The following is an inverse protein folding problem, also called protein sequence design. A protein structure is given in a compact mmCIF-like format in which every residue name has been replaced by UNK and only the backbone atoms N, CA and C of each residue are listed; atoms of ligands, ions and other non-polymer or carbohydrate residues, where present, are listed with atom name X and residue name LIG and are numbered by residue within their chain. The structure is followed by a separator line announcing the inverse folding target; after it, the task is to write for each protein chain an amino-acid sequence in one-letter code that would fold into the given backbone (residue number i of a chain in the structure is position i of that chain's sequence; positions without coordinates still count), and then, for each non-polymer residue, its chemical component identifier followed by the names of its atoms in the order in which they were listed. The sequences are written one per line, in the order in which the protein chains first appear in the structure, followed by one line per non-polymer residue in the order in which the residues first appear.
data_IF_959787314082
#
_entry.id   IF_959787314082
#
_cell.length_a   1.000
_cell.length_b   1.000
_cell.length_c   1.000
_cell.angle_alpha   90.00
_cell.angle_beta   90.00
_cell.angle_gamma   90.00
#
_symmetry.space_group_name_H-M   'P 1'
#
loop_
_entity.id
_entity.type
_entity.pdbx_description
1 polymer ?
#
# COMPACT_ATOMS: atom_id res chain seq x y z
N UNK A 1 2.99 10.74 -8.67
CA UNK A 1 3.67 10.89 -8.24
C UNK A 1 3.74 9.94 -7.00
N UNK A 2 2.10 9.34 -6.61
CA UNK A 2 2.30 8.42 -5.17
C UNK A 2 3.06 6.84 -5.65
N UNK A 3 2.59 6.40 -6.98
CA UNK A 3 3.65 4.93 -7.76
C UNK A 3 4.85 5.36 -7.52
N UNK A 4 5.50 6.18 -8.45
CA UNK A 4 6.61 6.61 -8.20
C UNK A 4 7.70 6.75 -7.15
N UNK A 5 7.01 7.09 -5.97
CA UNK A 5 7.34 7.54 -4.94
C UNK A 5 7.36 5.59 -3.92
N UNK A 6 6.30 4.98 -3.81
CA UNK A 6 6.48 3.95 -3.67
C UNK A 6 7.71 2.97 -4.12
N UNK A 7 7.47 2.82 -5.73
CA UNK A 7 8.22 2.31 -6.41
C UNK A 7 9.90 2.68 -5.80
N UNK A 8 10.00 3.48 -6.05
CA UNK A 8 11.62 4.50 -5.10
C UNK A 8 11.57 3.86 -3.91
N UNK A 9 10.96 3.86 -3.33
CA UNK A 9 10.96 3.29 -2.00
C UNK A 9 11.16 1.71 -1.42
N UNK A 10 10.67 1.08 -2.59
CA UNK A 10 10.68 -0.53 -2.51
C UNK A 10 12.11 -1.02 -2.91
N UNK A 11 12.48 0.01 -3.73
CA UNK A 11 13.98 -0.59 -4.78
C UNK A 11 14.95 -0.01 -3.54
N UNK A 12 15.17 1.08 -3.07
CA UNK A 12 15.31 1.46 -1.70
C UNK A 12 15.70 0.33 -0.79
N UNK A 13 14.71 0.23 -0.48
CA UNK A 13 14.28 -0.85 0.27
C UNK A 13 14.92 -2.22 0.77
N UNK A 14 15.07 -2.94 -1.33
CA UNK A 14 15.12 -3.71 -1.61
C UNK A 14 17.20 -3.90 -1.44
N UNK A 15 17.74 -2.76 -2.15
CA UNK A 15 18.69 -2.27 -1.98
C UNK A 15 19.72 -2.54 -0.64
N UNK A 16 19.25 -1.77 -0.07
CA UNK A 16 19.75 -1.89 1.23
C UNK A 16 19.61 -3.31 2.63
N UNK A 17 18.79 -4.44 1.66
CA UNK A 17 18.79 -5.62 2.47
C UNK A 17 19.45 -6.57 1.14
N UNK A 18 20.47 -5.90 0.82
CA UNK A 18 21.35 -6.64 -0.18
C UNK A 18 23.25 -6.49 0.58
N UNK A 19 24.06 -7.56 0.24
CA UNK A 19 25.29 -7.04 1.38
C UNK A 19 25.55 -7.77 1.98
N UNK A 20 26.52 -7.08 2.89
CA UNK A 20 27.39 -7.09 4.16
C UNK A 20 25.77 -6.91 5.31
N UNK A 21 25.04 -6.18 5.21
CA UNK A 21 24.23 -5.89 5.97
C UNK A 21 23.23 -7.17 6.25
N UNK A 22 23.10 -8.26 5.35
CA UNK A 22 22.31 -9.35 5.49
C UNK A 22 23.27 -10.79 6.36
N UNK A 23 23.99 -10.14 6.77
CA UNK A 23 24.61 -11.32 7.99
C UNK A 23 24.40 -10.75 8.94
N UNK A 24 23.54 -9.94 9.77
CA UNK A 24 23.06 -9.35 10.74
C UNK A 24 21.79 -10.68 10.98
N UNK A 25 21.91 -11.25 11.69
CA UNK A 25 21.03 -12.00 12.16
C UNK A 25 19.11 -11.46 12.14
N UNK A 26 18.96 -10.08 13.11
CA UNK A 26 18.27 -9.24 13.02
C UNK A 26 17.56 -8.97 11.54
N UNK A 27 18.40 -8.28 11.10
CA UNK A 27 17.95 -8.06 9.37
C UNK A 27 17.88 -9.15 8.74
N UNK A 28 18.12 -10.10 8.33
CA UNK A 28 17.61 -11.60 8.00
C UNK A 28 16.44 -12.65 8.32
N UNK A 29 15.96 -12.06 9.88
CA UNK A 29 15.23 -12.15 10.79
C UNK A 29 14.08 -11.50 9.54
N UNK A 30 14.26 -9.93 9.79
CA UNK A 30 13.46 -9.18 9.14
C UNK A 30 12.86 -9.19 7.25
N UNK A 31 14.37 -9.37 6.76
CA UNK A 31 13.55 -9.98 5.18
C UNK A 31 12.86 -11.31 4.93
N UNK A 32 13.52 -12.46 6.21
CA UNK A 32 12.60 -13.91 5.77
C UNK A 32 11.10 -13.45 6.27
N UNK A 33 11.40 -12.70 7.30
CA UNK A 33 9.29 -12.39 7.61
C UNK A 33 9.02 -11.39 7.01
N UNK A 34 9.15 -10.56 6.09
CA UNK A 34 8.85 -9.59 5.95
C UNK A 34 6.93 -9.07 5.81
N UNK A 35 6.61 -10.21 5.08
CA UNK A 35 5.21 -10.45 4.30
C UNK A 35 4.24 -10.54 5.66
N UNK A 36 4.81 -10.83 6.66
CA UNK A 36 4.12 -10.51 8.30
C UNK A 36 4.15 -8.92 8.62
N UNK A 37 4.32 -8.24 8.20
CA UNK A 37 4.25 -6.88 7.87
C UNK A 37 3.28 -6.11 7.18
N UNK A 38 1.64 -5.97 7.75
CA UNK A 38 0.68 -5.69 7.25
C UNK A 38 0.76 -4.63 6.14
N UNK A 39 2.28 -3.67 6.69
CA UNK A 39 2.63 -2.34 5.88
C UNK A 39 2.96 -2.63 4.40
N UNK A 40 3.95 -3.87 4.34
CA UNK A 40 4.45 -4.28 3.22
C UNK A 40 3.04 -4.57 2.28
N UNK A 41 2.36 -5.18 2.66
CA UNK A 41 1.03 -5.27 1.82
C UNK A 41 0.39 -4.27 1.61
N UNK A 42 0.23 -3.08 2.14
CA UNK A 42 -0.55 -2.04 1.95
C UNK A 42 0.04 -1.56 0.92
N UNK A 43 1.82 -1.60 0.80
CA UNK A 43 2.45 -0.87 -0.25
C UNK A 43 2.60 -1.28 -1.50
N UNK A 44 2.07 -2.69 -1.59
CA UNK A 44 1.95 -3.80 -2.60
C UNK A 44 0.31 -2.73 -3.24
N UNK A 45 -0.71 -3.39 -2.41
CA UNK A 45 -1.84 -2.51 -2.56
C UNK A 45 -2.40 -1.12 -2.93
N UNK A 46 -1.35 -0.44 -2.52
CA UNK A 46 -1.33 0.89 -3.44
C UNK A 46 -0.75 1.08 -4.77
N UNK A 47 0.29 0.50 -4.76
CA UNK A 47 1.00 0.42 -5.80
C UNK A 47 -0.02 -0.52 -7.08
N UNK A 48 -0.41 -1.58 -6.66
CA UNK A 48 -1.44 -1.85 -7.96
C UNK A 48 -2.71 -1.05 -7.97
N UNK A 49 -2.76 -0.81 -7.25
CA UNK A 49 -4.50 0.63 -7.44
C UNK A 49 -3.71 2.01 -7.82
N UNK A 50 -2.55 2.51 -7.86
CA UNK A 50 -2.18 3.36 -8.68
C UNK A 50 -1.80 3.25 -9.92
N UNK A 51 -1.30 1.84 -10.21
CA UNK A 51 -1.53 1.29 -11.66
C UNK A 51 -2.44 1.45 -12.45
N UNK A 52 -3.59 0.74 -11.99
CA UNK A 52 -4.39 0.52 -12.61
C UNK A 52 -5.14 1.78 -12.61
N UNK A 53 -5.32 2.90 -12.08
CA UNK A 53 -5.31 4.29 -12.05
C UNK A 53 -4.80 4.79 -13.12
N UNK A 54 -3.12 4.82 -13.19
CA UNK A 54 -2.69 5.52 -14.47
C UNK A 54 -2.74 4.79 -15.40
N UNK A 55 -2.89 3.19 -15.91
CA UNK A 55 -3.71 3.15 -16.88
C UNK A 55 -5.11 3.54 -17.15
N UNK A 56 -5.86 3.91 -16.62
CA UNK A 56 -7.01 4.27 -17.04
C UNK A 56 -7.16 5.18 -17.51
N UNK A 57 -5.82 6.43 -17.16
CA UNK A 57 -6.01 8.07 -17.24
C UNK A 57 -5.40 7.92 -18.58
N UNK A 58 -3.94 7.51 -18.65
CA UNK A 58 -3.16 7.47 -19.96
C UNK A 58 -3.94 6.54 -21.01
N UNK A 59 -5.04 5.83 -20.75
CA UNK A 59 -5.81 5.42 -22.03
C UNK A 59 -7.09 6.46 -22.44
N UNK A 60 -7.21 7.16 -21.27
CA UNK A 60 -8.55 8.14 -21.99
C UNK A 60 -7.23 9.13 -22.61
N UNK A 61 -6.47 9.30 -21.54
CA UNK A 61 -5.27 10.75 -22.67
C UNK A 61 -5.31 10.04 -24.29
N UNK A 62 -4.97 9.14 -24.38
CA UNK A 62 -4.74 8.68 -25.89
C UNK A 62 -5.82 8.27 -26.94
N UNK A 63 -6.98 7.53 -26.46
CA UNK A 63 -7.89 7.56 -26.86
C UNK A 63 -9.03 7.92 -26.91
N UNK A 64 -9.48 9.01 -25.77
CA UNK A 64 -10.54 9.85 -25.65
C UNK A 64 -11.85 9.53 -24.62
N UNK A 65 -12.94 10.25 -24.95
CA UNK A 65 -13.37 9.69 -23.91
C UNK A 65 -14.40 8.27 -24.38
N UNK A 66 -13.95 7.39 -25.92
CA UNK A 66 -14.87 6.00 -25.96
C UNK A 66 -13.50 5.01 -24.83
N UNK A 67 -15.52 4.60 -24.30
CA UNK A 67 -15.66 3.39 -23.16
C UNK A 67 -14.53 2.17 -24.12
N UNK A 68 -13.60 1.66 -24.37
CA UNK A 68 -13.07 0.24 -24.03
C UNK A 68 -13.83 -0.78 -23.15
N UNK A 69 -14.63 -1.68 -23.26
CA UNK A 69 -15.18 -2.29 -22.32
C UNK A 69 -14.19 -2.75 -21.29
N UNK A 70 -12.84 -2.89 -21.68
CA UNK A 70 -11.80 -3.76 -20.64
C UNK A 70 -11.54 -2.48 -19.67
N UNK A 71 -11.12 -1.54 -20.33
CA UNK A 71 -11.07 -0.13 -19.16
C UNK A 71 -12.06 0.04 -18.42
N UNK A 72 -13.26 0.47 -18.83
CA UNK A 72 -14.87 0.21 -18.13
C UNK A 72 -14.61 -0.94 -17.03
N UNK A 73 -14.22 -1.73 -17.01
CA UNK A 73 -14.29 -2.99 -16.39
C UNK A 73 -12.60 -2.91 -15.26
N UNK A 74 -11.69 -2.42 -15.55
CA UNK A 74 -10.16 -1.89 -14.49
C UNK A 74 -10.67 -1.02 -13.89
N UNK A 75 -11.55 0.08 -14.66
CA UNK A 75 -12.09 1.63 -13.54
C UNK A 75 -13.14 1.11 -12.25
N UNK A 76 -13.69 0.13 -12.79
CA UNK A 76 -15.31 -0.60 -11.84
C UNK A 76 -13.91 -1.63 -10.72
N UNK A 77 -13.28 -2.46 -11.29
CA UNK A 77 -12.53 -3.59 -10.15
C UNK A 77 -11.77 -2.18 -9.74
N UNK A 78 -10.70 -1.30 -10.10
CA UNK A 78 -9.69 -0.18 -9.06
C UNK A 78 -10.44 0.25 -7.85
N UNK A 79 -11.85 0.64 -8.29
CA UNK A 79 -12.73 1.26 -6.92
C UNK A 79 -13.50 0.41 -6.19
N UNK A 80 -13.54 -0.88 -6.34
CA UNK A 80 -14.18 -1.96 -5.25
C UNK A 80 -12.67 -1.86 -4.67
N UNK A 81 -11.43 -2.29 -5.22
CA UNK A 81 -10.00 -2.64 -4.93
C UNK A 81 -9.37 -1.45 -3.87
N UNK A 82 -9.89 -0.35 -4.04
CA UNK A 82 -9.47 0.72 -3.37
C UNK A 82 -10.69 0.37 -2.29
N UNK A 83 -12.01 0.37 -2.09
CA UNK A 83 -12.50 0.97 -1.43
C UNK A 83 -12.68 -0.24 -0.23
N UNK A 84 -12.53 -2.05 -0.85
CA UNK A 84 -12.66 -2.67 0.14
C UNK A 84 -11.35 -3.18 0.60
N UNK A 85 -10.05 -2.48 0.07
CA UNK A 85 -8.57 -2.83 0.50
C UNK A 85 -7.95 -1.59 0.70
N UNK A 86 -7.41 -0.67 0.11
CA UNK A 86 -6.29 0.42 -0.16
C UNK A 86 -7.17 1.19 1.19
N UNK A 87 -8.00 1.72 1.06
CA UNK A 87 -9.21 2.73 2.18
C UNK A 87 -8.72 2.49 3.68
N UNK A 88 -9.35 0.68 3.88
CA UNK A 88 -9.14 0.72 5.43
C UNK A 88 -7.81 0.09 5.46
N UNK A 89 -7.40 -0.75 5.25
CA UNK A 89 -5.42 -1.12 5.28
C UNK A 89 -4.58 0.53 5.20
N UNK A 90 -4.81 1.01 4.69
CA UNK A 90 -3.88 2.98 4.91
C UNK A 90 -4.67 3.13 5.81
N UNK A 91 -5.87 3.69 6.27
CA UNK A 91 -6.40 4.14 7.54
C UNK A 91 -6.09 3.73 8.53
N UNK A 92 -5.98 2.06 8.70
CA UNK A 92 -5.63 1.29 10.19
C UNK A 92 -4.09 1.59 10.15
N UNK A 93 -3.53 1.56 9.18
CA UNK A 93 -2.17 1.90 9.63
C UNK A 93 -1.50 2.72 9.98
N UNK A 94 -2.09 3.81 9.24
CA UNK A 94 -1.74 5.26 10.04
C UNK A 94 -2.22 5.49 11.10
N UNK A 95 -3.10 5.07 11.57
CA UNK A 95 -3.87 4.96 13.10
C UNK A 95 -3.10 4.74 14.05
N UNK A 96 -3.04 3.44 13.63
CA UNK A 96 -2.04 2.36 14.77
C UNK A 96 -0.90 3.01 14.97
N UNK A 97 -0.01 2.69 13.55
CA UNK A 97 1.33 3.45 13.71
C UNK A 97 2.00 3.93 14.41
N UNK A 98 1.51 5.34 14.55
CA UNK A 98 1.76 6.74 15.25
C UNK A 98 1.54 6.83 16.43
N UNK A 99 0.19 6.28 16.88
CA UNK A 99 0.14 6.45 18.19
C UNK A 99 1.05 5.52 19.12
N UNK A 100 1.16 4.16 18.62
CA UNK A 100 1.85 3.15 19.35
C UNK A 100 3.95 3.34 19.28
N UNK A 101 4.06 4.34 17.68
CA UNK A 101 5.44 4.82 17.21
C UNK A 101 5.71 5.31 18.38
N UNK A 102 4.82 6.80 18.59
CA UNK A 102 5.34 7.56 19.88
C UNK A 102 5.09 7.28 20.87
N UNK A 103 4.09 5.76 21.26
CA UNK A 103 4.44 5.48 22.59
C UNK A 103 5.37 4.76 23.29
N UNK A 104 5.75 3.67 22.34
CA UNK A 104 6.97 2.95 22.27
C UNK A 104 7.53 2.61 20.99
N UNK A 105 8.71 2.88 20.57
CA UNK A 105 8.78 3.06 19.40
C UNK A 105 9.40 1.41 18.89
N UNK A 106 9.85 1.08 20.03
CA UNK A 106 10.94 -0.83 20.02
C UNK A 106 9.61 -1.48 19.88
N UNK A 107 8.44 -1.37 20.36
CA UNK A 107 7.22 -1.95 19.87
C UNK A 107 7.04 -2.52 18.46
N UNK A 108 7.29 -1.48 17.37
CA UNK A 108 6.80 -1.55 15.83
C UNK A 108 7.96 -1.48 15.39
N UNK A 109 9.57 -0.66 15.66
CA UNK A 109 9.87 -0.16 14.77
C UNK A 109 11.68 -0.05 15.88
N UNK A 110 11.78 -1.85 16.01
CA UNK A 110 13.21 -1.92 16.84
C UNK A 110 14.41 -0.95 16.23
N UNK A 111 15.37 -0.76 16.94
CA UNK A 111 16.46 -0.43 16.75
C UNK A 111 17.02 -0.86 15.45
N UNK A 112 17.09 -1.99 15.63
CA UNK A 112 17.71 -2.89 14.30
C UNK A 112 16.87 -2.75 12.43
N UNK A 113 16.05 -1.77 12.31
CA UNK A 113 15.58 -2.01 11.33
C UNK A 113 16.20 -0.27 10.52
N UNK A 114 16.77 0.55 11.79
CA UNK A 114 17.27 1.95 11.40
C UNK A 114 18.31 1.93 10.24
N UNK A 115 19.02 0.06 10.22
CA UNK A 115 20.28 -0.10 9.27
C UNK A 115 19.44 -0.34 7.95
N UNK A 116 18.44 -0.51 7.61
CA UNK A 116 18.16 -1.11 6.57
C UNK A 116 16.84 -0.21 6.25
N UNK A 117 15.70 0.59 7.07
CA UNK A 117 14.90 1.26 6.67
C UNK A 117 15.19 3.24 7.17
N UNK A 118 15.37 4.27 5.90
CA UNK A 118 15.88 5.50 6.43
C UNK A 118 14.35 5.94 7.21
N UNK A 119 14.64 7.15 7.62
CA UNK A 119 13.47 7.69 8.52
C UNK A 119 12.15 8.52 6.93
N UNK A 120 12.87 8.66 5.83
CA UNK A 120 12.28 8.91 4.58
C UNK A 120 11.48 7.75 4.12
N UNK A 121 12.04 6.52 3.89
CA UNK A 121 11.59 4.87 3.79
C UNK A 121 10.04 5.04 5.41
N UNK A 122 10.68 5.34 6.47
CA UNK A 122 9.50 4.45 7.54
C UNK A 122 8.31 6.02 6.78
N UNK A 123 8.32 7.14 7.07
CA UNK A 123 7.40 8.20 6.57
C UNK A 123 6.66 7.73 5.16
N UNK A 124 7.31 7.40 4.25
CA UNK A 124 6.95 6.94 2.46
C UNK A 124 6.00 5.73 3.00
N UNK A 125 6.22 5.10 4.14
CA UNK A 125 5.57 4.06 4.20
C UNK A 125 4.35 3.64 5.35
N UNK A 126 4.46 4.44 6.34
CA UNK A 126 3.58 4.98 7.24
C UNK A 126 2.71 6.11 7.17
N UNK A 127 3.26 7.06 6.75
CA UNK A 127 2.74 9.02 6.83
C UNK A 127 2.07 8.89 5.13
N UNK A 128 2.73 8.82 4.36
CA UNK A 128 2.34 9.48 2.83
C UNK A 128 0.79 8.41 2.52
N UNK A 129 0.76 6.89 2.68
CA UNK A 129 0.31 6.32 2.51
C UNK A 129 -1.87 6.89 2.79
N UNK A 130 -1.69 7.57 3.86
CA UNK A 130 -3.19 7.75 4.22
C UNK A 130 -3.50 9.50 3.71
N UNK A 131 -2.70 10.58 2.96
CA UNK A 131 -3.00 11.11 2.05
C UNK A 131 -2.78 11.04 0.65
N UNK A 132 -2.35 9.86 0.47
CA UNK A 132 -2.41 9.50 -1.09
C UNK A 132 -4.22 8.58 -1.19
N UNK A 133 -4.11 8.01 -0.49
CA UNK A 133 -5.33 7.56 0.00
C UNK A 133 -7.30 8.46 -0.15
N UNK A 134 -6.69 9.61 0.81
CA UNK A 134 -7.76 10.57 1.00
C UNK A 134 -7.96 11.64 -0.42
N UNK A 135 -6.53 11.70 -1.54
CA UNK A 135 -6.33 12.42 -2.62
C UNK A 135 -7.39 11.31 -3.69
N UNK A 136 -7.39 9.85 -3.45
CA UNK A 136 -7.90 9.01 -4.48
C UNK A 136 -9.49 9.06 -4.16
N UNK A 137 -9.75 9.04 -2.49
CA UNK A 137 -11.06 9.56 -2.57
C UNK A 137 -11.51 10.37 -2.87
N UNK A 138 -11.22 11.94 -2.96
CA UNK A 138 -11.76 12.97 -3.19
C UNK A 138 -11.98 13.17 -4.73
N UNK A 139 -11.14 12.32 -5.63
CA UNK A 139 -11.01 12.43 -6.75
C UNK A 139 -11.64 11.64 -7.36
N UNK A 140 -12.59 10.56 -6.76
CA UNK A 140 -13.23 9.22 -7.15
C UNK A 140 -14.43 9.54 -7.61
N UNK A 141 -14.99 10.13 -8.99
CA UNK A 141 -16.35 10.75 -9.20
C UNK A 141 -17.27 10.16 -8.86
N UNK A 142 -17.40 8.70 -8.72
CA UNK A 142 -18.68 8.13 -8.25
C UNK A 142 -18.79 7.94 -7.07
N UNK A 143 -19.56 8.23 -5.94
CA UNK A 143 -19.69 7.67 -4.82
C UNK A 143 -21.27 6.82 -4.57
N UNK A 144 -21.32 6.11 -5.11
CA UNK A 144 -22.69 4.81 -5.08
C UNK A 144 -22.03 3.85 -5.14
N UNK A 145 -22.47 3.04 -4.04
CA UNK A 145 -22.06 1.98 -3.20
C UNK A 145 -22.51 0.89 -3.71
N UNK A 146 -22.79 0.89 -5.19
CA UNK A 146 -23.09 0.09 -5.90
C UNK A 146 -23.04 -1.85 -5.48
N UNK A 147 -21.74 -2.03 -4.81
CA UNK A 147 -20.98 -3.04 -4.43
C UNK A 147 -20.41 -3.56 -2.98
N UNK A 148 -21.31 -3.63 -2.06
CA UNK A 148 -21.06 -3.48 -0.82
C UNK A 148 -20.32 -5.16 -0.46
N UNK A 149 -20.93 -5.82 -1.25
CA UNK A 149 -20.76 -7.46 -1.34
C UNK A 149 -19.44 -7.69 -1.47
N UNK A 150 -18.62 -6.90 -2.59
CA UNK A 150 -17.36 -7.18 -3.12
C UNK A 150 -16.70 -6.39 -1.88
N UNK A 151 -16.70 -5.07 -1.38
CA UNK A 151 -16.31 -4.30 -0.65
C UNK A 151 -15.66 -5.58 0.74
N UNK A 152 -16.80 -5.92 1.73
CA UNK A 152 -16.56 -6.95 2.08
C UNK A 152 -15.84 -8.14 1.79
N UNK A 153 -16.21 -9.22 0.93
CA UNK A 153 -15.25 -10.25 0.95
C UNK A 153 -13.77 -10.05 0.50
N UNK A 154 -13.45 -8.42 -0.24
CA UNK A 154 -11.68 -7.92 -0.36
C UNK A 154 -11.69 -7.86 0.81
N UNK A 155 -12.28 -7.01 1.47
CA UNK A 155 -11.41 -6.90 2.86
C UNK A 155 -11.36 -8.25 3.97
N UNK A 156 -12.31 -9.30 4.05
CA UNK A 156 -12.44 -10.27 4.73
C UNK A 156 -11.56 -11.02 4.29
N UNK A 157 -11.08 -11.74 2.78
CA UNK A 157 -10.01 -11.86 1.81
C UNK A 157 -8.76 -11.70 2.62
N UNK A 158 -8.42 -10.44 2.25
CA UNK A 158 -7.10 -10.28 2.85
C UNK A 158 -7.19 -10.40 4.16
N UNK A 159 -7.76 -10.00 5.08
CA UNK A 159 -7.97 -10.08 6.76
C UNK A 159 -7.70 -11.67 6.77
N UNK A 160 -8.63 -12.38 6.47
CA UNK A 160 -8.26 -14.16 6.58
C UNK A 160 -6.90 -14.46 6.19
N UNK A 161 -6.14 -13.70 4.67
CA UNK A 161 -4.81 -14.44 4.35
C UNK A 161 -3.94 -14.29 5.03
N UNK A 162 -3.87 -12.39 5.60
CA UNK A 162 -2.51 -12.21 6.66
C UNK A 162 -2.85 -12.81 8.07
N UNK A 163 -3.77 -13.49 8.55
CA UNK A 163 -3.86 -14.07 9.70
C UNK A 163 -3.38 -15.55 9.82
N UNK A 164 -3.09 -16.16 8.16
CA UNK A 164 -3.04 -17.46 8.28
C UNK A 164 -1.66 -17.30 7.84
N UNK A 165 -0.83 -16.48 7.51
CA UNK A 165 0.48 -16.45 7.43
C UNK A 165 1.41 -16.30 8.66
#
# INVERSE_FOLDING_TARGET
MGLAMHACNSLAMFAAMRGDVTKDPDIMFLKDNQFKYITIWNVIFQMLFLSMAVVCDVSLMMNGPGEHRALGLLRSYSRIFFGGVVWPCSTTIFVIFWPMYIYDRELLFPAYIDKVLSQLSNHAMHTSILPIAVWALIFQTDNKPRHQFWYKFHLVTVFVTYIGL
#
